data_IF_734148415008
#
_entry.id   IF_734148415008
#
_cell.length_a   1.000
_cell.length_b   1.000
_cell.length_c   1.000
_cell.angle_alpha   90.00
_cell.angle_beta   90.00
_cell.angle_gamma   90.00
#
_symmetry.space_group_name_H-M   'P 1'
#
loop_
_entity.id
_entity.type
_entity.pdbx_description
1 polymer ?
#
# COMPACT_ATOMS: atom_id res chain seq x y z
N UNK A 1 43.26 -55.70 73.67
CA UNK A 1 43.30 -55.05 72.14
C UNK A 1 41.78 -56.09 71.56
N UNK A 2 41.02 -54.70 70.53
CA UNK A 2 40.33 -54.89 69.69
C UNK A 2 39.03 -53.64 69.47
N UNK A 3 39.29 -53.11 68.72
CA UNK A 3 38.50 -51.98 67.97
C UNK A 3 37.68 -52.44 67.37
N UNK A 4 36.32 -52.02 67.61
CA UNK A 4 35.26 -52.64 67.35
C UNK A 4 34.69 -51.40 66.41
N UNK A 5 35.19 -51.55 64.90
CA UNK A 5 35.18 -50.46 63.46
C UNK A 5 33.37 -50.32 63.84
N UNK A 6 32.76 -48.86 63.71
CA UNK A 6 31.38 -48.70 63.57
C UNK A 6 31.54 -48.50 61.59
N UNK A 7 30.39 -49.59 60.78
CA UNK A 7 30.51 -49.01 59.31
C UNK A 7 29.68 -47.63 58.79
N UNK A 8 30.39 -46.30 58.85
CA UNK A 8 30.26 -45.42 58.46
C UNK A 8 29.43 -45.36 56.70
N UNK A 9 27.70 -45.54 57.00
CA UNK A 9 26.78 -45.65 56.25
C UNK A 9 27.14 -44.38 54.92
N UNK A 10 27.22 -44.36 54.17
CA UNK A 10 27.54 -43.21 52.92
C UNK A 10 26.12 -43.09 52.22
N UNK A 11 25.72 -42.70 53.22
CA UNK A 11 24.31 -42.24 52.20
C UNK A 11 24.57 -40.87 50.93
N UNK A 12 24.75 -41.46 49.69
CA UNK A 12 24.74 -40.68 48.14
C UNK A 12 23.32 -40.06 48.40
N UNK A 13 23.29 -39.28 48.96
CA UNK A 13 22.32 -37.92 48.33
C UNK A 13 22.67 -37.68 46.84
N UNK A 14 21.59 -38.58 45.74
CA UNK A 14 21.73 -38.04 44.62
C UNK A 14 20.23 -37.26 44.56
N UNK A 15 20.42 -35.78 44.60
CA UNK A 15 19.52 -35.07 44.43
C UNK A 15 18.11 -35.23 43.66
N UNK A 16 16.89 -35.16 44.90
CA UNK A 16 15.20 -35.13 44.41
C UNK A 16 15.39 -34.01 43.93
N UNK A 17 16.28 -33.08 43.20
CA UNK A 17 15.98 -31.58 42.33
C UNK A 17 15.63 -31.66 40.88
N UNK A 18 14.25 -32.05 40.15
CA UNK A 18 14.50 -32.34 38.75
C UNK A 18 15.56 -30.80 37.95
N UNK A 19 15.42 -31.86 36.54
CA UNK A 19 16.31 -30.50 35.94
C UNK A 19 16.53 -29.09 35.83
N UNK A 20 17.53 -28.43 35.94
CA UNK A 20 17.45 -27.00 36.49
C UNK A 20 16.70 -26.52 35.57
N UNK A 21 16.05 -25.02 36.19
CA UNK A 21 15.11 -24.11 35.72
C UNK A 21 15.02 -22.64 35.01
N UNK A 22 14.93 -22.24 34.38
CA UNK A 22 15.65 -20.64 34.84
C UNK A 22 14.12 -19.71 35.23
N UNK A 23 14.93 -18.69 36.03
CA UNK A 23 14.42 -18.25 37.23
C UNK A 23 13.87 -16.71 36.52
N UNK A 24 13.07 -16.30 36.57
CA UNK A 24 12.77 -14.95 35.83
C UNK A 24 12.25 -13.56 36.75
N UNK A 25 12.01 -14.17 37.99
CA UNK A 25 11.39 -13.19 39.27
C UNK A 25 12.57 -12.10 39.44
N UNK A 26 13.51 -11.83 39.78
CA UNK A 26 14.65 -10.76 39.18
C UNK A 26 15.85 -10.72 39.20
N UNK A 27 16.68 -9.91 38.84
CA UNK A 27 17.83 -9.25 38.50
C UNK A 27 18.81 -10.87 39.13
N UNK A 28 18.86 -11.38 40.19
CA UNK A 28 19.36 -11.40 40.78
C UNK A 28 19.25 -13.25 40.51
N UNK A 29 18.32 -13.79 40.46
CA UNK A 29 17.55 -14.97 40.09
C UNK A 29 17.76 -15.10 38.55
N UNK A 30 17.85 -14.24 37.72
CA UNK A 30 18.01 -14.41 36.13
C UNK A 30 19.64 -15.09 35.82
N UNK A 31 20.35 -14.30 36.90
CA UNK A 31 21.77 -14.43 36.95
C UNK A 31 22.15 -15.46 37.32
N UNK A 32 21.74 -16.21 38.35
CA UNK A 32 22.05 -17.70 38.66
C UNK A 32 21.49 -18.37 38.35
N UNK A 33 19.95 -18.32 37.98
CA UNK A 33 19.78 -19.24 36.94
C UNK A 33 20.34 -19.97 35.58
N UNK A 34 20.86 -18.76 35.35
CA UNK A 34 21.44 -18.77 34.08
C UNK A 34 22.86 -19.50 34.16
N UNK A 35 23.58 -19.06 34.70
CA UNK A 35 24.99 -19.83 35.42
C UNK A 35 24.77 -21.40 35.21
N UNK A 36 23.57 -21.70 36.10
CA UNK A 36 23.20 -22.82 36.48
C UNK A 36 22.72 -23.80 35.15
N UNK A 37 22.27 -22.97 34.38
CA UNK A 37 21.65 -23.81 32.94
C UNK A 37 23.20 -23.76 32.41
N UNK A 38 23.61 -22.92 32.01
CA UNK A 38 24.68 -23.27 31.23
C UNK A 38 25.44 -23.78 31.27
N UNK A 39 26.41 -24.42 33.01
CA UNK A 39 26.81 -25.01 33.48
C UNK A 39 26.39 -26.88 32.78
N UNK A 40 25.12 -26.99 32.54
CA UNK A 40 24.92 -28.59 32.07
C UNK A 40 25.25 -28.45 30.77
N UNK A 41 25.23 -27.58 29.85
CA UNK A 41 25.37 -27.39 28.35
C UNK A 41 27.01 -27.66 27.49
N UNK A 42 26.65 -28.20 26.49
CA UNK A 42 28.02 -28.18 25.75
C UNK A 42 28.02 -27.41 25.63
N UNK A 43 29.53 -26.90 24.44
CA UNK A 43 30.01 -26.09 23.68
C UNK A 43 29.08 -24.64 22.82
N UNK A 44 28.62 -26.02 22.03
CA UNK A 44 27.81 -25.27 21.02
C UNK A 44 25.95 -24.76 21.39
N UNK A 45 25.56 -25.76 22.35
CA UNK A 45 24.88 -25.31 23.01
C UNK A 45 24.72 -24.03 24.13
N UNK A 46 25.94 -23.66 24.72
CA UNK A 46 26.30 -22.44 25.33
C UNK A 46 26.26 -21.23 24.94
N UNK A 47 26.74 -21.12 23.39
CA UNK A 47 26.75 -20.23 22.50
C UNK A 47 25.22 -19.74 21.86
N UNK A 48 24.46 -21.10 21.64
CA UNK A 48 23.04 -21.13 21.10
C UNK A 48 22.16 -20.10 22.24
N UNK A 49 22.63 -20.54 23.41
CA UNK A 49 21.72 -20.29 24.74
C UNK A 49 21.71 -19.27 25.11
N UNK A 50 23.50 -18.58 25.04
CA UNK A 50 23.37 -17.03 25.12
C UNK A 50 23.07 -16.37 24.22
N UNK A 51 22.56 -16.40 23.04
CA UNK A 51 21.75 -16.13 21.64
C UNK A 51 20.37 -15.98 22.23
N UNK A 52 19.88 -16.69 22.33
CA UNK A 52 18.76 -17.13 22.92
C UNK A 52 18.23 -15.99 23.81
N UNK A 53 19.32 -16.13 25.00
CA UNK A 53 18.74 -15.39 26.15
C UNK A 53 19.03 -13.65 25.62
N UNK A 54 20.28 -13.14 24.76
CA UNK A 54 19.65 -12.02 24.22
C UNK A 54 18.75 -11.74 23.38
N UNK A 55 18.35 -12.71 22.21
CA UNK A 55 17.00 -12.37 21.81
C UNK A 55 15.58 -12.38 22.57
N UNK A 56 15.82 -12.81 23.57
CA UNK A 56 14.65 -12.62 24.90
C UNK A 56 14.57 -11.25 25.05
N UNK A 57 15.77 -11.29 26.00
CA UNK A 57 15.86 -10.53 26.49
C UNK A 57 15.30 -8.80 26.17
N UNK A 58 15.57 -8.75 24.81
CA UNK A 58 15.40 -7.88 23.90
C UNK A 58 14.12 -7.51 23.43
N UNK A 59 13.27 -8.36 23.50
CA UNK A 59 11.74 -8.75 23.21
C UNK A 59 11.69 -9.20 21.99
N UNK A 60 13.00 -9.98 21.39
CA UNK A 60 12.42 -11.11 19.93
C UNK A 60 12.78 -9.64 19.34
N UNK A 61 12.53 -9.98 17.99
CA UNK A 61 12.81 -9.63 16.04
C UNK A 61 11.89 -8.09 16.68
N UNK A 62 10.73 -8.16 17.46
CA UNK A 62 9.96 -6.32 16.85
C UNK A 62 10.90 -5.82 18.44
N UNK A 63 11.47 -6.28 19.40
CA UNK A 63 12.39 -5.32 20.63
C UNK A 63 13.40 -5.23 19.59
N UNK A 64 14.12 -5.70 18.98
CA UNK A 64 15.22 -5.40 18.03
C UNK A 64 14.64 -4.47 17.00
N UNK A 65 13.78 -4.42 16.41
CA UNK A 65 13.01 -3.41 15.07
C UNK A 65 13.11 -2.02 16.08
N UNK A 66 12.42 -1.99 17.32
CA UNK A 66 12.41 -1.00 17.79
C UNK A 66 13.44 0.05 18.36
N UNK A 67 14.25 -1.41 19.20
CA UNK A 67 15.72 -0.72 19.33
C UNK A 67 16.41 -0.10 18.29
N UNK A 68 16.59 -0.29 16.99
CA UNK A 68 17.32 0.13 15.80
C UNK A 68 16.17 1.38 15.56
N UNK A 69 15.08 1.47 15.36
CA UNK A 69 14.35 2.27 15.06
C UNK A 69 15.10 3.98 15.79
N UNK A 70 14.61 3.87 17.46
CA UNK A 70 15.13 4.67 18.12
C UNK A 70 16.77 4.90 17.82
N UNK A 71 17.62 4.21 17.70
CA UNK A 71 19.03 4.57 17.71
C UNK A 71 18.96 5.38 16.28
N UNK A 72 18.16 4.97 15.01
CA UNK A 72 18.09 5.82 14.00
C UNK A 72 17.50 7.43 14.16
N UNK A 73 16.57 7.51 15.34
CA UNK A 73 15.88 8.90 15.53
C UNK A 73 16.13 9.74 16.31
N UNK A 74 17.79 9.15 17.00
CA UNK A 74 18.37 9.97 18.05
C UNK A 74 17.42 9.87 19.57
N UNK A 75 16.19 9.21 19.85
CA UNK A 75 15.47 8.74 21.02
C UNK A 75 15.46 7.75 21.46
N UNK A 76 17.08 7.70 22.28
CA UNK A 76 17.34 6.14 22.77
C UNK A 76 17.10 6.35 24.61
N UNK A 77 15.47 6.60 24.39
CA UNK A 77 15.05 6.04 25.78
C UNK A 77 14.63 4.91 25.64
N UNK A 78 15.11 3.98 26.38
CA UNK A 78 14.32 2.57 26.66
C UNK A 78 12.70 2.93 27.50
N UNK A 79 11.93 2.51 26.81
CA UNK A 79 10.72 2.45 27.30
C UNK A 79 10.70 1.80 28.90
N UNK A 80 9.86 2.44 29.61
CA UNK A 80 10.54 1.87 31.40
C UNK A 80 9.41 0.66 31.41
N UNK A 81 8.87 0.57 30.67
CA UNK A 81 8.06 -1.08 30.42
C UNK A 81 8.98 -2.33 29.75
N UNK A 82 10.41 -1.84 29.75
CA UNK A 82 11.00 -2.94 29.05
C UNK A 82 12.36 -2.78 29.57
N UNK A 83 11.80 -3.91 30.59
CA UNK A 83 12.83 -4.26 31.77
C UNK A 83 13.19 -5.60 30.80
N UNK A 84 14.61 -6.11 31.19
CA UNK A 84 15.01 -7.63 30.94
C UNK A 84 14.35 -8.43 31.56
N UNK A 85 13.82 -8.80 32.73
CA UNK A 85 13.36 -9.18 33.34
C UNK A 85 11.87 -9.34 33.03
N UNK A 86 10.96 -8.19 32.82
CA UNK A 86 10.14 -8.69 31.85
C UNK A 86 9.83 -9.21 30.67
N UNK A 87 10.63 -8.92 29.31
CA UNK A 87 10.91 -10.05 28.29
C UNK A 87 11.47 -10.88 28.10
N UNK A 88 12.03 -12.00 29.71
CA UNK A 88 12.65 -13.22 30.26
C UNK A 88 11.85 -13.78 30.76
N UNK A 89 10.67 -12.96 30.81
CA UNK A 89 9.21 -14.02 31.77
C UNK A 89 8.75 -15.00 30.76
N UNK A 90 8.98 -15.02 29.81
CA UNK A 90 8.35 -15.72 28.50
C UNK A 90 8.87 -17.17 28.76
N UNK A 91 10.38 -17.43 29.42
CA UNK A 91 11.29 -18.16 29.72
C UNK A 91 10.87 -18.88 31.08
N UNK A 92 10.47 -18.21 31.83
CA UNK A 92 10.23 -18.83 33.51
C UNK A 92 9.93 -19.99 33.19
N UNK A 93 10.24 -20.77 34.49
CA UNK A 93 10.46 -22.28 34.48
C UNK A 93 10.25 -23.04 33.68
N UNK A 94 11.16 -22.69 32.46
CA UNK A 94 11.83 -23.81 31.37
C UNK A 94 13.02 -24.17 31.64
N UNK A 95 13.30 -25.48 30.73
CA UNK A 95 15.29 -25.81 30.92
C UNK A 95 15.74 -25.38 29.88
N UNK A 96 16.78 -25.21 29.82
CA UNK A 96 17.92 -24.71 28.86
C UNK A 96 17.07 -25.78 27.23
N UNK A 97 17.45 -26.49 27.28
CA UNK A 97 16.45 -27.63 26.17
C UNK A 97 15.45 -26.72 25.68
N UNK A 98 14.37 -26.74 26.90
CA UNK A 98 12.72 -25.94 26.22
C UNK A 98 13.42 -24.80 25.72
N UNK A 99 14.33 -24.02 26.56
CA UNK A 99 14.17 -22.54 25.99
C UNK A 99 15.10 -22.79 24.42
N UNK A 100 16.27 -23.05 24.07
CA UNK A 100 17.02 -23.48 22.93
C UNK A 100 15.47 -23.84 21.72
N UNK A 101 14.86 -24.77 21.93
CA UNK A 101 13.55 -25.43 21.33
C UNK A 101 12.53 -24.16 20.92
N UNK A 102 11.94 -23.54 22.29
CA UNK A 102 11.67 -22.05 21.87
C UNK A 102 12.24 -21.25 20.89
N UNK A 103 13.60 -20.99 21.39
CA UNK A 103 14.29 -19.92 20.51
C UNK A 103 14.35 -20.36 19.35
N UNK A 104 14.65 -21.70 18.43
CA UNK A 104 14.47 -21.99 17.54
C UNK A 104 12.99 -21.97 16.65
N UNK A 105 11.98 -21.94 17.20
CA UNK A 105 10.51 -22.04 17.04
C UNK A 105 9.91 -20.49 16.54
N UNK A 106 11.23 -19.27 17.35
CA UNK A 106 10.77 -18.30 17.41
C UNK A 106 11.36 -17.82 16.11
N UNK A 107 13.16 -18.07 15.66
CA UNK A 107 13.41 -18.04 14.75
C UNK A 107 13.12 -17.98 13.16
N UNK A 108 12.14 -19.20 13.25
CA UNK A 108 11.99 -19.61 12.25
C UNK A 108 9.89 -19.01 12.01
N UNK A 109 9.68 -19.00 12.94
CA UNK A 109 8.59 -17.84 13.04
C UNK A 109 9.04 -16.37 12.33
N UNK A 110 9.61 -15.81 12.93
CA UNK A 110 10.50 -14.42 12.35
C UNK A 110 10.59 -14.47 10.74
N UNK A 111 10.90 -15.47 10.55
CA UNK A 111 11.95 -16.03 8.96
C UNK A 111 10.56 -16.27 7.97
N UNK A 112 9.91 -16.74 8.70
CA UNK A 112 8.24 -16.67 8.10
C UNK A 112 7.67 -15.80 8.17
N UNK A 113 7.34 -15.03 9.22
CA UNK A 113 6.99 -13.76 9.27
C UNK A 113 7.80 -12.27 8.14
N UNK A 114 9.13 -12.39 8.11
CA UNK A 114 9.96 -11.78 6.95
C UNK A 114 9.35 -11.83 5.74
N UNK A 115 9.48 -13.30 5.14
CA UNK A 115 9.31 -13.73 3.93
C UNK A 115 7.71 -13.58 3.60
N UNK A 116 6.90 -13.58 4.51
CA UNK A 116 5.08 -13.22 4.49
C UNK A 116 5.23 -11.28 3.78
N UNK A 117 6.08 -10.80 4.85
CA UNK A 117 6.28 -9.26 4.61
C UNK A 117 6.51 -8.81 3.32
N UNK A 118 7.71 -9.42 3.03
CA UNK A 118 7.80 -9.26 2.04
C UNK A 118 6.98 -9.67 0.66
N UNK A 119 6.83 -10.60 0.58
CA UNK A 119 5.34 -11.23 -0.58
C UNK A 119 4.35 -10.77 -0.89
N UNK A 120 3.93 -10.08 0.47
CA UNK A 120 2.55 -9.33 0.78
C UNK A 120 2.86 -8.10 0.12
N UNK A 121 4.30 -7.13 0.28
CA UNK A 121 4.55 -5.83 -0.16
C UNK A 121 4.75 -6.06 -1.64
N UNK A 122 5.61 -6.94 -2.23
CA UNK A 122 5.55 -7.05 -3.74
C UNK A 122 4.15 -7.20 -4.48
N UNK A 123 3.61 -7.85 -3.73
CA UNK A 123 2.23 -8.26 -4.78
C UNK A 123 1.45 -6.90 -4.33
N UNK A 124 1.06 -5.83 -2.92
CA UNK A 124 0.75 -5.01 -2.70
C UNK A 124 1.48 -3.87 -4.04
N UNK A 125 2.72 -3.87 -4.66
CA UNK A 125 3.01 -2.67 -5.46
C UNK A 125 2.26 -3.06 -6.71
N UNK A 126 2.53 -4.27 -6.68
CA UNK A 126 1.81 -4.75 -8.29
C UNK A 126 0.37 -4.85 -8.40
N UNK A 127 -0.36 -5.04 -7.17
CA UNK A 127 -1.90 -4.63 -7.50
C UNK A 127 -2.21 -3.26 -7.45
N UNK A 128 -1.35 -2.69 -6.83
CA UNK A 128 -1.54 -0.96 -7.07
C UNK A 128 -1.10 -0.38 -8.51
N UNK A 129 -0.13 -1.13 -8.68
CA UNK A 129 -0.07 -0.46 -10.54
C UNK A 129 -0.73 -0.70 -11.19
N UNK A 130 -1.64 -2.30 -11.02
CA UNK A 130 -2.74 -2.75 -12.68
C UNK A 130 -3.97 -1.85 -11.90
N UNK A 131 -4.02 -1.19 -10.66
CA UNK A 131 -4.98 -0.59 -10.32
C UNK A 131 -5.17 0.80 -10.92
N UNK A 132 -3.57 1.12 -10.96
CA UNK A 132 -3.67 2.69 -12.08
C UNK A 132 -3.67 2.06 -13.27
N UNK A 133 -3.34 1.27 -13.81
CA UNK A 133 -3.24 0.73 -15.31
C UNK A 133 -4.82 0.80 -15.39
N UNK A 134 -6.18 0.67 -14.76
CA UNK A 134 -7.16 -0.16 -15.20
C UNK A 134 -7.04 -1.14 -15.54
N UNK A 135 -6.55 -1.82 -14.78
CA UNK A 135 -6.40 -3.41 -14.88
C UNK A 135 -7.04 -4.23 -13.72
N UNK A 136 -8.33 -3.91 -13.64
CA UNK A 136 -8.65 -4.27 -12.44
C UNK A 136 -8.86 -5.83 -12.35
N UNK A 137 -9.01 -6.56 -13.06
CA UNK A 137 -8.94 -8.41 -13.36
C UNK A 137 -7.75 -8.64 -12.24
N UNK A 138 -6.77 -8.20 -13.11
CA UNK A 138 -5.39 -8.65 -12.58
C UNK A 138 -5.38 -8.29 -11.02
N UNK A 139 -5.17 -7.01 -11.12
CA UNK A 139 -5.35 -6.02 -9.39
C UNK A 139 -6.29 -6.89 -8.30
N UNK A 140 -7.30 -7.33 -8.93
CA UNK A 140 -8.09 -8.44 -7.70
C UNK A 140 -7.75 -9.35 -7.72
N UNK A 141 -6.73 -10.44 -8.63
CA UNK A 141 -5.96 -11.34 -8.71
C UNK A 141 -4.80 -11.54 -7.87
N UNK A 142 -4.46 -10.07 -7.49
CA UNK A 142 -3.01 -9.81 -7.17
C UNK A 142 -3.74 -9.96 -5.30
N UNK A 143 -4.61 -8.79 -5.29
CA UNK A 143 -5.11 -9.04 -3.83
C UNK A 143 -5.91 -10.10 -3.28
N UNK A 144 -6.74 -11.24 -4.13
CA UNK A 144 -7.28 -12.60 -3.71
C UNK A 144 -5.22 -12.94 -3.27
N UNK A 145 -4.48 -13.28 -3.99
CA UNK A 145 -3.06 -13.75 -3.72
C UNK A 145 -2.67 -13.38 -2.39
N UNK A 146 -2.77 -11.99 -2.09
CA UNK A 146 -2.46 -11.40 -0.67
C UNK A 146 -3.36 -11.93 0.36
N UNK A 147 -4.53 -12.27 0.25
CA UNK A 147 -5.89 -12.56 1.23
C UNK A 147 -5.33 -14.22 2.00
N UNK A 148 -4.88 -15.21 1.10
CA UNK A 148 -4.18 -16.36 0.93
C UNK A 148 -2.91 -16.20 2.26
N UNK A 149 -2.22 -14.92 2.43
CA UNK A 149 -0.98 -14.89 3.47
C UNK A 149 -1.30 -14.05 4.76
N UNK A 150 -1.09 -15.05 5.83
CA UNK A 150 -2.22 -14.40 7.08
C UNK A 150 -1.78 -13.22 7.49
N UNK A 151 -0.38 -12.61 7.28
CA UNK A 151 0.12 -10.98 7.64
C UNK A 151 -0.75 -9.83 6.35
N UNK A 152 -1.46 -10.54 5.44
CA UNK A 152 -1.96 -9.50 4.14
C UNK A 152 -3.81 -9.93 4.21
N UNK A 153 -4.10 -10.05 5.11
CA UNK A 153 -5.67 -10.09 5.18
C UNK A 153 -6.11 -9.00 5.33
N UNK A 154 -6.00 -8.14 5.88
CA UNK A 154 -6.20 -6.73 6.25
C UNK A 154 -5.94 -5.99 4.81
N UNK A 155 -4.83 -5.71 4.24
CA UNK A 155 -4.69 -4.96 3.53
C UNK A 155 -5.57 -5.69 2.32
N UNK A 156 -5.70 -7.07 1.92
CA UNK A 156 -6.36 -7.47 0.80
C UNK A 156 -7.42 -7.19 1.11
N UNK A 157 -8.82 -6.88 1.76
CA UNK A 157 -9.90 -6.71 1.91
C UNK A 157 -9.94 -5.58 1.97
N UNK A 158 -9.18 -3.89 2.26
CA UNK A 158 -9.11 -2.99 1.76
C UNK A 158 -8.88 -2.83 0.56
N UNK A 159 -7.90 -3.69 -0.10
CA UNK A 159 -7.53 -3.53 -1.59
C UNK A 159 -8.77 -3.80 -2.83
N UNK A 160 -9.56 -5.05 -2.30
CA UNK A 160 -10.32 -5.47 -3.05
C UNK A 160 -11.71 -4.79 -3.33
N UNK A 161 -12.39 -4.12 -1.85
CA UNK A 161 -13.07 -3.13 -1.74
C UNK A 161 -13.12 -1.82 -2.58
N UNK A 162 -11.72 -1.38 -2.44
CA UNK A 162 -10.90 -0.17 -3.68
C UNK A 162 -11.34 -0.75 -4.92
N UNK A 163 -10.68 -1.82 -5.14
CA UNK A 163 -10.71 -2.34 -6.27
C UNK A 163 -11.32 -2.61 -7.36
N UNK A 164 -13.07 -3.34 -6.70
CA UNK A 164 -13.99 -3.25 -7.14
C UNK A 164 -14.80 -2.32 -7.29
N UNK A 165 -14.84 -1.24 -6.38
CA UNK A 165 -15.65 0.26 -6.71
C UNK A 165 -14.91 1.08 -7.58
N UNK A 166 -13.76 1.34 -7.59
CA UNK A 166 -12.83 1.31 -8.86
C UNK A 166 -13.17 1.19 -10.33
N UNK A 167 -13.41 -0.16 -10.43
CA UNK A 167 -14.00 -0.64 -11.49
C UNK A 167 -15.77 -0.53 -11.81
N UNK A 168 -15.72 -0.49 -10.47
CA UNK A 168 -17.89 -0.48 -10.82
C UNK A 168 -18.33 1.08 -11.19
N UNK A 169 -17.58 1.55 -10.51
CA UNK A 169 -17.35 3.91 -11.03
C UNK A 169 -16.90 3.52 -12.62
N UNK A 170 -15.78 3.00 -13.09
CA UNK A 170 -15.12 3.30 -14.27
C UNK A 170 -16.18 2.38 -15.38
N UNK A 171 -16.48 1.58 -15.32
CA UNK A 171 -17.41 0.83 -15.60
C UNK A 171 -19.05 1.87 -16.05
N UNK A 172 -19.67 2.25 -14.91
CA UNK A 172 -20.62 3.80 -14.70
C UNK A 172 -20.35 4.60 -15.74
N UNK A 173 -19.27 5.32 -15.66
CA UNK A 173 -18.50 6.32 -16.82
C UNK A 173 -18.62 5.91 -17.70
N UNK A 174 -17.68 5.14 -18.34
CA UNK A 174 -17.79 4.35 -19.92
C UNK A 174 -18.95 4.04 -20.63
N UNK A 175 -19.93 3.55 -19.80
CA UNK A 175 -21.50 3.53 -20.32
C UNK A 175 -21.83 4.80 -20.47
N UNK A 176 -21.93 5.53 -19.40
CA UNK A 176 -22.72 6.96 -19.61
C UNK A 176 -21.64 7.85 -20.25
N UNK A 177 -20.80 7.93 -20.94
CA UNK A 177 -19.75 8.81 -22.21
C UNK A 177 -20.82 7.99 -23.48
N UNK A 178 -21.52 7.21 -23.66
CA UNK A 178 -22.36 6.98 -24.98
C UNK A 178 -23.84 8.12 -24.64
N UNK A 179 -24.35 8.56 -23.69
CA UNK A 179 -24.98 9.19 -23.22
C UNK A 179 -24.96 10.85 -23.60
N UNK A 180 -23.55 11.20 -24.25
CA UNK A 180 -22.68 12.27 -24.03
C UNK A 180 -22.83 12.53 -25.62
N UNK A 181 -23.57 13.28 -26.16
CA UNK A 181 -23.78 14.24 -27.58
C UNK A 181 -22.76 14.92 -27.73
N UNK A 182 -22.07 14.71 -28.56
CA UNK A 182 -20.97 16.22 -29.63
C UNK A 182 -21.94 17.10 -30.39
N UNK A 183 -22.39 18.31 -29.64
CA UNK A 183 -23.75 19.22 -30.81
C UNK A 183 -23.52 19.95 -31.21
N UNK A 184 -21.97 20.03 -31.34
CA UNK A 184 -20.90 21.00 -32.11
C UNK A 184 -19.54 20.61 -32.22
N UNK A 185 -18.95 20.49 -33.19
CA UNK A 185 -17.62 20.34 -33.39
C UNK A 185 -17.24 21.21 -34.77
N UNK A 186 -16.57 22.21 -35.17
CA UNK A 186 -15.50 22.48 -35.61
C UNK A 186 -14.25 22.49 -35.39
N UNK A 187 -13.48 22.32 -36.15
CA UNK A 187 -11.88 22.59 -36.30
C UNK A 187 -11.59 23.26 -37.65
N UNK A 188 -10.57 24.50 -37.45
CA UNK A 188 -10.62 25.32 -38.10
C UNK A 188 -9.17 26.39 -38.08
N UNK A 189 -8.71 27.04 -38.94
CA UNK A 189 -7.59 27.88 -38.62
C UNK A 189 -8.45 29.65 -38.41
N UNK A 190 -8.15 30.55 -36.90
CA UNK A 190 -8.70 31.55 -37.36
C UNK A 190 -7.88 32.62 -36.69
N UNK A 191 -8.01 33.42 -36.98
CA UNK A 191 -6.70 34.89 -37.01
C UNK A 191 -6.92 35.47 -35.40
N UNK A 192 -6.30 35.44 -34.05
CA UNK A 192 -6.39 36.39 -33.24
C UNK A 192 -5.76 37.74 -32.76
N UNK A 193 -5.80 38.50 -32.22
CA UNK A 193 -5.11 40.07 -32.32
C UNK A 193 -3.58 39.71 -32.23
N UNK A 194 -3.25 38.63 -32.10
CA UNK A 194 -1.53 38.36 -31.73
C UNK A 194 -1.08 37.90 -33.09
N UNK A 195 -1.97 36.74 -33.28
CA UNK A 195 -1.10 36.32 -34.49
C UNK A 195 -2.12 35.62 -35.67
N UNK A 196 -1.61 35.21 -36.61
CA UNK A 196 -2.53 34.91 -37.60
C UNK A 196 -2.86 33.24 -38.33
N UNK A 197 -3.95 32.61 -38.83
CA UNK A 197 -4.25 31.22 -38.52
C UNK A 197 -3.68 30.40 -37.60
N UNK A 198 -4.28 30.30 -36.61
CA UNK A 198 -4.14 29.77 -34.88
C UNK A 198 -5.07 28.82 -35.52
N UNK A 199 -4.66 27.55 -35.53
CA UNK A 199 -5.39 26.26 -35.41
C UNK A 199 -6.72 26.59 -34.00
N UNK A 200 -7.51 26.10 -34.26
CA UNK A 200 -8.87 26.42 -33.02
C UNK A 200 -9.46 25.20 -33.67
N UNK A 201 -10.54 24.85 -32.11
CA UNK A 201 -11.60 24.21 -32.06
C UNK A 201 -13.03 24.77 -31.36
N UNK A 202 -14.43 24.50 -31.99
CA UNK A 202 -15.47 24.86 -31.15
C UNK A 202 -15.76 23.45 -30.80
N UNK A 203 -16.66 23.41 -29.50
CA UNK A 203 -17.01 22.14 -29.01
C UNK A 203 -18.28 22.45 -28.40
N UNK A 204 -19.31 21.40 -28.42
CA UNK A 204 -20.36 21.78 -27.91
C UNK A 204 -21.14 20.25 -27.85
N UNK A 205 -21.54 20.11 -26.35
CA UNK A 205 -21.89 18.61 -25.70
C UNK A 205 -23.60 18.94 -25.33
N UNK A 206 -24.11 17.92 -25.28
CA UNK A 206 -25.46 17.85 -24.50
C UNK A 206 -25.32 16.38 -23.57
N UNK A 207 -25.73 16.25 -22.51
CA UNK A 207 -26.02 15.47 -21.44
C UNK A 207 -27.35 14.78 -22.20
N UNK A 208 -27.16 13.72 -22.60
CA UNK A 208 -29.21 12.94 -23.01
C UNK A 208 -29.27 11.78 -21.99
N UNK A 209 -27.98 11.81 -20.96
CA UNK A 209 -28.07 11.10 -19.39
C UNK A 209 -28.95 11.32 -18.96
N UNK A 210 -29.27 10.39 -17.24
CA UNK A 210 -29.95 11.35 -16.40
C UNK A 210 -29.17 11.33 -14.95
N UNK A 211 -27.91 11.77 -15.17
CA UNK A 211 -27.14 12.43 -14.10
C UNK A 211 -26.56 13.65 -14.45
N UNK A 212 -26.04 14.84 -13.44
CA UNK A 212 -25.42 15.76 -13.84
C UNK A 212 -23.84 15.55 -13.70
N UNK A 213 -22.71 16.14 -14.94
CA UNK A 213 -21.78 16.21 -15.00
C UNK A 213 -20.63 17.11 -14.52
N UNK A 214 -19.76 17.55 -13.89
CA UNK A 214 -18.90 18.07 -13.05
C UNK A 214 -17.60 18.37 -14.13
N UNK A 215 -17.10 16.91 -14.62
CA UNK A 215 -16.76 17.09 -15.82
C UNK A 215 -16.75 16.61 -16.81
N UNK A 216 -16.16 16.98 -18.19
CA UNK A 216 -16.30 16.34 -19.35
C UNK A 216 -14.97 16.37 -20.36
N UNK A 217 -14.04 15.27 -20.01
CA UNK A 217 -13.09 15.82 -21.19
C UNK A 217 -13.42 14.71 -22.36
N UNK A 218 -12.79 15.78 -23.58
CA UNK A 218 -12.94 15.57 -24.63
C UNK A 218 -11.31 15.66 -25.59
N UNK A 219 -10.98 14.49 -25.91
CA UNK A 219 -9.38 14.11 -26.77
C UNK A 219 -10.22 14.70 -28.47
N UNK A 220 -8.94 15.26 -28.99
CA UNK A 220 -9.49 15.84 -30.45
C UNK A 220 -8.04 15.62 -31.30
N UNK A 221 -8.80 14.73 -32.05
CA UNK A 221 -7.49 14.27 -33.43
C UNK A 221 -7.28 14.93 -34.18
N UNK A 222 -5.70 15.36 -34.41
CA UNK A 222 -5.91 16.25 -35.75
C UNK A 222 -5.03 15.79 -37.00
N UNK A 223 -5.88 15.51 -38.17
CA UNK A 223 -5.18 14.50 -39.03
C UNK A 223 -4.68 15.34 -40.62
N UNK A 224 -3.44 14.53 -41.02
CA UNK A 224 -3.21 15.48 -42.09
C UNK A 224 -3.76 14.82 -43.46
N UNK A 225 -3.71 15.36 -44.65
CA UNK A 225 -4.13 15.21 -45.65
C UNK A 225 -4.50 13.39 -45.72
N UNK A 226 -3.76 12.58 -45.57
CA UNK A 226 -4.02 11.31 -46.03
C UNK A 226 -4.45 10.92 -44.92
N UNK A 227 -5.02 11.49 -43.91
CA UNK A 227 -6.51 11.03 -43.11
C UNK A 227 -5.25 10.32 -41.31
N UNK A 228 -4.00 10.22 -41.66
CA UNK A 228 -3.29 10.33 -40.25
C UNK A 228 -3.49 11.20 -39.37
N UNK A 229 -3.68 10.53 -38.02
CA UNK A 229 -3.84 11.31 -36.76
C UNK A 229 -2.07 11.95 -36.31
N UNK A 230 -2.04 13.44 -36.61
CA UNK A 230 -0.37 13.71 -36.48
C UNK A 230 -0.45 14.23 -35.16
N UNK A 231 -1.74 14.72 -34.33
CA UNK A 231 -1.83 15.62 -32.79
C UNK A 231 -2.50 15.47 -32.38
N UNK A 232 -2.90 14.94 -30.64
CA UNK A 232 -3.91 15.09 -30.04
C UNK A 232 -3.82 16.40 -29.01
N UNK A 233 -5.25 16.98 -28.27
CA UNK A 233 -5.01 17.28 -27.60
C UNK A 233 -6.28 17.39 -26.80
N UNK A 234 -6.24 17.08 -25.24
CA UNK A 234 -7.26 17.23 -24.57
C UNK A 234 -8.23 18.55 -24.33
N UNK A 235 -9.30 18.73 -24.26
CA UNK A 235 -9.99 19.68 -23.33
C UNK A 235 -10.99 19.24 -22.29
N UNK A 236 -11.17 20.14 -21.56
CA UNK A 236 -12.51 20.21 -21.14
C UNK A 236 -14.05 21.18 -20.97
N UNK A 237 -14.42 20.95 -21.99
CA UNK A 237 -15.61 21.98 -22.18
C UNK A 237 -16.71 21.71 -21.05
N UNK A 238 -16.84 20.96 -20.44
CA UNK A 238 -17.53 21.10 -18.86
C UNK A 238 -16.44 21.09 -17.88
N UNK A 239 -16.00 21.97 -16.65
CA UNK A 239 -15.51 21.81 -15.84
C UNK A 239 -15.54 22.54 -14.79
N UNK A 240 -16.10 21.97 -13.60
CA UNK A 240 -16.30 22.68 -12.33
C UNK A 240 -15.49 22.22 -10.99
N UNK A 241 -15.23 23.98 -10.92
CA UNK A 241 -13.68 24.41 -9.77
C UNK A 241 -13.84 25.09 -8.70
N UNK A 242 -13.80 25.00 -7.63
CA UNK A 242 -13.79 25.89 -6.90
C UNK A 242 -12.63 26.67 -7.25
N UNK A 243 -11.59 26.71 -7.81
CA UNK A 243 -10.91 27.86 -8.68
C UNK A 243 -11.32 28.23 -10.01
N UNK A 244 -12.17 27.97 -10.61
CA UNK A 244 -12.92 28.76 -12.00
C UNK A 244 -13.95 29.90 -10.87
N UNK A 245 -13.22 30.73 -11.70
CA UNK A 245 -14.51 32.47 -11.17
C UNK A 245 -15.41 32.44 -12.15
N UNK A 246 -14.81 31.57 -13.27
CA UNK A 246 -16.31 32.30 -14.67
C UNK A 246 -17.59 32.15 -14.90
N UNK A 247 -17.91 32.50 -15.34
CA UNK A 247 -19.62 32.37 -15.37
C UNK A 247 -19.92 30.59 -16.30
N UNK A 248 -19.32 30.03 -16.69
CA UNK A 248 -19.14 28.39 -17.30
C UNK A 248 -18.91 27.34 -15.99
N UNK A 249 -18.78 28.05 -14.57
CA UNK A 249 -18.17 27.13 -13.80
C UNK A 249 -19.59 26.28 -13.55
N UNK A 250 -20.49 25.66 -14.33
CA UNK A 250 -21.80 24.92 -13.89
C UNK A 250 -21.58 23.91 -14.74
N UNK A 251 -22.57 22.51 -13.35
CA UNK A 251 -22.22 21.23 -14.25
C UNK A 251 -23.22 21.04 -15.27
N UNK A 252 -23.04 19.98 -16.13
CA UNK A 252 -23.76 19.65 -17.37
C UNK A 252 -25.10 18.99 -17.04
N UNK A 253 -26.33 19.26 -16.44
CA UNK A 253 -27.56 18.78 -15.76
C UNK A 253 -27.96 17.94 -17.31
N UNK A 254 -28.75 16.79 -16.65
CA UNK A 254 -29.99 16.03 -17.88
C UNK A 254 -30.24 17.13 -18.88
N UNK A 255 -30.42 16.93 -20.10
CA UNK A 255 -30.95 17.24 -21.27
C UNK A 255 -30.65 18.61 -21.73
N UNK A 256 -29.46 18.96 -21.00
CA UNK A 256 -28.91 20.48 -21.15
C UNK A 256 -27.84 20.52 -22.15
N UNK A 257 -27.65 21.33 -23.35
CA UNK A 257 -26.64 21.67 -23.67
C UNK A 257 -25.71 22.85 -23.17
N UNK A 258 -24.16 22.13 -23.45
CA UNK A 258 -23.13 23.60 -23.22
C UNK A 258 -22.50 23.54 -24.36
N UNK A 259 -22.58 25.30 -24.71
CA UNK A 259 -22.23 25.81 -26.24
C UNK A 259 -20.91 26.79 -25.69
N UNK A 260 -20.55 26.88 -26.97
CA UNK A 260 -19.36 28.19 -26.33
C UNK A 260 -19.98 29.31 -27.12
N UNK A 261 -19.88 30.15 -26.21
CA UNK A 261 -20.23 31.59 -26.69
C UNK A 261 -19.62 31.97 -28.52
N UNK A 262 -20.66 32.92 -28.80
CA UNK A 262 -20.22 32.54 -30.49
C UNK A 262 -19.01 33.54 -30.58
N UNK A 263 -18.60 32.43 -31.74
CA UNK A 263 -17.34 33.33 -32.28
C UNK A 263 -15.77 33.20 -30.85
N UNK A 264 -16.16 32.40 -29.89
CA UNK A 264 -14.94 31.75 -28.87
C UNK A 264 -14.36 30.54 -29.48
N UNK A 265 -13.22 30.22 -29.21
CA UNK A 265 -13.12 29.07 -29.66
C UNK A 265 -11.64 28.33 -29.04
N UNK A 266 -11.33 27.51 -28.70
CA UNK A 266 -10.17 26.90 -28.04
C UNK A 266 -8.95 26.75 -28.88
N UNK A 267 -7.99 27.41 -28.75
CA UNK A 267 -6.73 27.63 -29.55
C UNK A 267 -5.86 27.32 -29.42
N UNK A 268 -4.33 26.42 -30.25
CA UNK A 268 -4.05 25.54 -29.93
C UNK A 268 -2.63 26.31 -30.36
N UNK A 269 -1.47 25.80 -28.83
CA UNK A 269 -0.04 26.66 -29.02
C UNK A 269 0.77 26.13 -30.51
N UNK A 270 0.76 24.65 -30.50
CA UNK A 270 0.78 23.99 -32.07
C UNK A 270 0.49 24.75 -32.93
N UNK A 271 1.37 24.83 -34.36
CA UNK A 271 0.95 25.82 -35.34
C UNK A 271 0.50 24.64 -36.41
N UNK A 272 0.76 23.28 -35.97
CA UNK A 272 0.02 22.13 -36.79
C UNK A 272 0.56 22.20 -38.54
N UNK A 273 1.70 22.34 -38.91
CA UNK A 273 1.43 22.98 -40.34
C UNK A 273 1.15 21.56 -41.32
N UNK A 274 1.23 20.47 -40.64
CA UNK A 274 0.99 19.66 -42.01
C UNK A 274 -0.31 19.02 -41.83
N UNK A 275 -0.93 19.66 -40.82
CA UNK A 275 -2.96 19.74 -40.80
C UNK A 275 -3.63 19.91 -41.58
N UNK A 276 -4.44 19.01 -42.10
CA UNK A 276 -5.34 19.35 -43.16
C UNK A 276 -6.56 20.57 -42.25
N UNK A 277 -7.06 21.67 -42.54
CA UNK A 277 -7.97 22.23 -42.09
C UNK A 277 -8.72 21.56 -42.20
N UNK A 278 -9.90 21.25 -41.03
CA UNK A 278 -11.17 20.83 -40.95
C UNK A 278 -11.14 19.26 -40.50
N UNK A 279 -10.05 18.36 -40.81
CA UNK A 279 -9.81 17.19 -40.51
C UNK A 279 -9.22 16.76 -39.40
N UNK A 280 -10.23 16.93 -38.35
CA UNK A 280 -10.30 16.59 -37.19
C UNK A 280 -11.83 15.46 -36.58
N UNK A 281 -11.10 14.55 -35.40
CA UNK A 281 -12.26 14.16 -35.00
C UNK A 281 -12.42 14.22 -33.47
N UNK A 282 -12.64 14.00 -32.72
CA UNK A 282 -13.77 14.10 -31.24
C UNK A 282 -13.85 12.93 -30.27
N UNK A 283 -13.59 12.70 -29.35
CA UNK A 283 -13.50 11.68 -28.60
C UNK A 283 -14.03 12.11 -27.30
N UNK A 284 -15.49 11.60 -26.51
CA UNK A 284 -15.39 12.10 -25.17
C UNK A 284 -14.93 11.16 -24.44
N UNK A 285 -13.33 11.12 -23.62
CA UNK A 285 -12.98 9.95 -23.36
C UNK A 285 -13.09 9.66 -21.49
N UNK A 286 -13.58 10.63 -20.70
CA UNK A 286 -13.85 11.02 -19.30
C UNK A 286 -14.74 11.49 -18.96
N UNK A 287 -15.34 11.19 -17.64
CA UNK A 287 -16.10 12.07 -17.22
C UNK A 287 -16.34 12.54 -15.84
N UNK A 288 -16.60 12.95 -15.33
CA UNK A 288 -17.31 13.19 -13.93
C UNK A 288 -18.35 13.56 -13.45
N UNK A 289 -19.02 12.88 -12.43
CA UNK A 289 -20.28 12.99 -12.10
C UNK A 289 -20.69 14.21 -10.87
N UNK A 290 -21.58 15.09 -10.84
CA UNK A 290 -21.54 15.37 -9.67
C UNK A 290 -22.20 14.82 -8.52
N UNK A 291 -21.25 15.29 -7.74
CA UNK A 291 -21.39 14.77 -6.10
C UNK A 291 -23.24 15.23 -6.31
N UNK A 292 -24.12 14.41 -6.07
CA UNK A 292 -25.06 13.87 -5.32
C UNK A 292 -25.15 14.64 -3.93
N UNK A 293 -25.14 16.07 -3.81
CA UNK A 293 -25.49 16.32 -2.06
C UNK A 293 -26.52 15.52 -1.35
N UNK A 294 -25.84 15.06 -0.65
CA UNK A 294 -26.57 13.92 0.30
C UNK A 294 -27.28 14.48 1.68
#
# INVERSE_FOLDING_TARGET
MRKLLLPLLLLSLTGCFGPAKFDATNDTTIKESTNLLTESLTEEQREKFQKAMMYFSIGGQEGFKSMMAGAFKGEAKPDPELTVAVNLKSLHDLTAEQILAKYDESLAEDKRRAEEREKVSSLLQEADKLLKDKKFEESIAKYKAISEIPSGVEKAEKGLLKAHHEMETFAEKMAYIDQIEVTEFTAKRIDTYSKKGVPAVRIGLKNNGDKSLDEVKVVVYFHDADGKTIFEEDYSPVLVSKYSFGRDNKPLKPGYVQEMEKDRYYTLKSTLNDWAEGQATIKVVDIEFSDSAS
#
